data_IF_234602258432
#
_entry.id   IF_234602258432
#
_cell.length_a   1.000
_cell.length_b   1.000
_cell.length_c   1.000
_cell.angle_alpha   90.00
_cell.angle_beta   90.00
_cell.angle_gamma   90.00
#
_symmetry.space_group_name_H-M   'P 1'
#
loop_
_entity.id
_entity.type
_entity.pdbx_description
1 polymer ?
#
# COMPACT_ATOMS: atom_id res chain seq x y z
N UNK A 1 -40.00 -34.13 -19.07
CA UNK A 1 -40.87 -32.83 -19.58
C UNK A 1 -40.59 -32.57 -17.59
N UNK A 2 -39.99 -31.39 -17.85
CA UNK A 2 -40.08 -30.13 -16.53
C UNK A 2 -39.55 -29.13 -16.69
N UNK A 3 -41.18 -28.73 -16.81
CA UNK A 3 -41.26 -27.20 -16.93
C UNK A 3 -40.99 -26.69 -15.38
N UNK A 4 -40.26 -25.86 -14.84
CA UNK A 4 -40.08 -25.37 -13.62
C UNK A 4 -41.82 -24.84 -13.02
N UNK A 5 -42.61 -24.99 -12.01
CA UNK A 5 -43.56 -24.49 -11.64
C UNK A 5 -43.10 -23.23 -11.24
N UNK A 6 -43.89 -22.36 -11.92
CA UNK A 6 -43.41 -20.86 -12.13
C UNK A 6 -44.50 -20.36 -10.64
N UNK A 7 -43.75 -19.86 -9.44
CA UNK A 7 -44.48 -19.58 -8.07
C UNK A 7 -45.21 -18.21 -8.84
N UNK A 8 -46.65 -18.36 -8.57
CA UNK A 8 -47.59 -17.77 -8.67
C UNK A 8 -47.67 -16.81 -7.81
N UNK A 9 -48.26 -15.49 -8.31
CA UNK A 9 -48.11 -14.27 -7.21
C UNK A 9 -48.15 -14.59 -5.60
N UNK A 10 -49.63 -15.22 -5.39
CA UNK A 10 -49.49 -15.51 -4.21
C UNK A 10 -48.43 -15.73 -3.29
N UNK A 11 -47.37 -16.73 -3.95
CA UNK A 11 -45.98 -16.90 -3.33
C UNK A 11 -45.05 -16.29 -2.92
N UNK A 12 -44.99 -15.05 -3.54
CA UNK A 12 -43.50 -14.15 -3.50
C UNK A 12 -44.18 -13.41 -2.10
N UNK A 13 -43.21 -13.43 -1.88
CA UNK A 13 -42.51 -12.56 -0.32
C UNK A 13 -43.45 -11.55 -0.68
N UNK A 14 -44.28 -10.93 0.66
CA UNK A 14 -45.22 -9.59 0.45
C UNK A 14 -43.84 -8.31 0.96
N UNK A 15 -44.29 -7.30 0.95
CA UNK A 15 -43.14 -5.41 0.63
C UNK A 15 -42.80 -5.67 2.06
N UNK A 16 -43.55 -6.46 2.91
CA UNK A 16 -43.40 -6.58 4.29
C UNK A 16 -41.99 -7.65 4.79
N UNK A 17 -42.35 -8.66 4.08
CA UNK A 17 -41.25 -9.47 4.13
C UNK A 17 -39.55 -8.92 3.65
N UNK A 18 -39.55 -8.02 2.65
CA UNK A 18 -38.20 -8.02 2.19
C UNK A 18 -38.00 -6.92 2.65
N UNK A 19 -38.39 -5.83 2.95
CA UNK A 19 -38.43 -5.02 4.18
C UNK A 19 -37.30 -6.01 5.37
N UNK A 20 -37.99 -6.58 5.82
CA UNK A 20 -37.71 -7.54 7.10
C UNK A 20 -36.26 -8.01 6.73
N UNK A 21 -36.71 -8.66 5.29
CA UNK A 21 -35.21 -9.71 5.22
C UNK A 21 -33.87 -8.75 5.21
N UNK A 22 -34.21 -7.06 4.56
CA UNK A 22 -33.41 -6.56 4.13
C UNK A 22 -32.38 -5.76 5.35
N UNK A 23 -33.19 -5.61 6.28
CA UNK A 23 -33.08 -4.95 7.44
C UNK A 23 -32.24 -5.82 8.60
N UNK A 24 -32.23 -7.40 8.58
CA UNK A 24 -31.68 -8.19 8.78
C UNK A 24 -30.16 -8.41 8.07
N UNK A 25 -30.57 -8.29 6.87
CA UNK A 25 -29.64 -8.63 5.93
C UNK A 25 -28.33 -7.29 6.55
N UNK A 26 -28.81 -6.07 6.97
CA UNK A 26 -28.24 -4.41 6.99
C UNK A 26 -27.55 -4.75 8.57
N UNK A 27 -28.37 -5.17 9.52
CA UNK A 27 -27.98 -5.15 10.78
C UNK A 27 -26.46 -6.63 10.54
N UNK A 28 -26.89 -7.78 9.90
CA UNK A 28 -25.60 -8.80 9.86
C UNK A 28 -24.35 -7.88 9.00
N UNK A 29 -24.54 -7.48 8.03
CA UNK A 29 -23.65 -6.81 7.73
C UNK A 29 -22.76 -5.86 8.54
N UNK A 30 -23.37 -4.91 9.05
CA UNK A 30 -22.89 -3.52 10.41
C UNK A 30 -22.17 -4.95 11.61
N UNK A 31 -22.77 -5.81 11.60
CA UNK A 31 -22.27 -6.85 12.79
C UNK A 31 -20.46 -6.97 12.04
N UNK A 32 -20.79 -7.35 11.04
CA UNK A 32 -19.33 -8.18 10.06
C UNK A 32 -18.67 -7.42 9.83
N UNK A 33 -18.75 -5.83 9.80
CA UNK A 33 -18.40 -4.50 9.36
C UNK A 33 -17.34 -4.04 10.71
N UNK A 34 -17.91 -4.43 12.36
CA UNK A 34 -17.51 -3.92 13.48
C UNK A 34 -16.81 -5.11 14.00
N UNK A 35 -17.41 -6.63 13.56
CA UNK A 35 -16.64 -7.29 14.74
C UNK A 35 -15.26 -7.89 13.63
N UNK A 36 -14.94 -7.96 12.98
CA UNK A 36 -14.24 -8.84 11.31
C UNK A 36 -13.41 -7.74 11.00
N UNK A 37 -13.83 -6.97 9.82
CA UNK A 37 -13.50 -6.02 8.89
C UNK A 37 -12.50 -5.08 9.51
N UNK A 38 -13.27 -3.87 10.49
CA UNK A 38 -12.46 -3.22 11.36
C UNK A 38 -11.55 -3.76 12.21
N UNK A 39 -11.30 -4.88 13.14
CA UNK A 39 -10.36 -5.11 13.63
C UNK A 39 -9.41 -5.79 12.50
N UNK A 40 -9.33 -6.27 11.35
CA UNK A 40 -8.55 -6.85 10.74
C UNK A 40 -7.68 -6.23 9.65
N UNK A 41 -8.27 -5.20 9.06
CA UNK A 41 -7.54 -3.64 8.13
C UNK A 41 -7.54 -2.79 9.50
N UNK A 42 -8.44 -2.29 10.20
CA UNK A 42 -7.78 -1.13 10.76
C UNK A 42 -7.08 -1.28 12.58
N UNK A 43 -6.62 -2.29 13.02
CA UNK A 43 -6.75 -2.34 14.24
C UNK A 43 -7.85 -2.33 15.29
N UNK A 44 -8.88 -1.42 14.73
CA UNK A 44 -10.36 -0.88 15.89
C UNK A 44 -11.37 -1.98 16.23
N UNK A 45 -11.00 -2.51 17.73
CA UNK A 45 -11.77 -3.41 18.01
C UNK A 45 -12.74 -2.69 19.03
N UNK A 46 -13.67 -2.33 19.02
CA UNK A 46 -14.65 -1.69 19.79
C UNK A 46 -15.42 -3.26 20.76
N UNK A 47 -15.66 -4.06 20.44
CA UNK A 47 -16.16 -5.26 20.91
C UNK A 47 -15.23 -6.30 21.75
N UNK A 48 -14.01 -6.22 20.83
CA UNK A 48 -12.93 -7.39 21.60
C UNK A 48 -13.02 -8.19 21.56
N UNK A 49 -14.16 -8.99 20.12
CA UNK A 49 -14.10 -10.01 19.66
C UNK A 49 -13.30 -10.31 18.49
N UNK A 50 -12.97 -9.16 17.81
CA UNK A 50 -11.23 -8.97 16.80
C UNK A 50 -10.56 -9.91 17.64
N UNK A 51 -9.98 -9.07 18.58
CA UNK A 51 -8.69 -9.54 19.65
C UNK A 51 -8.55 -10.65 19.70
N UNK A 52 -9.73 -11.75 20.50
CA UNK A 52 -10.17 -12.83 20.90
C UNK A 52 -9.90 -13.91 19.67
N UNK A 53 -10.21 -13.34 18.28
CA UNK A 53 -10.04 -14.22 17.06
C UNK A 53 -8.64 -14.19 16.33
N UNK A 54 -7.77 -13.38 17.34
CA UNK A 54 -7.02 -12.49 16.50
C UNK A 54 -6.64 -11.72 15.62
N UNK A 55 -7.54 -11.29 14.99
CA UNK A 55 -8.07 -10.15 13.87
C UNK A 55 -7.01 -9.35 14.49
N UNK A 56 -7.72 -8.64 14.87
CA UNK A 56 -6.99 -7.65 15.67
C UNK A 56 -5.13 -7.00 15.63
N UNK A 57 -4.45 -7.87 15.76
CA UNK A 57 -3.30 -8.06 16.00
C UNK A 57 -2.70 -8.32 14.04
N UNK A 58 -3.43 -8.92 13.44
CA UNK A 58 -3.08 -8.33 11.97
C UNK A 58 -3.51 -7.34 11.47
N UNK A 59 -4.23 -6.08 11.92
CA UNK A 59 -4.35 -5.04 11.65
C UNK A 59 -3.27 -4.27 12.44
N UNK A 60 -2.86 -4.63 13.41
CA UNK A 60 -1.83 -3.62 14.03
C UNK A 60 -0.76 -3.98 13.04
N UNK A 61 -0.19 -5.57 12.68
CA UNK A 61 1.04 -5.52 11.78
C UNK A 61 0.61 -4.76 10.35
N UNK A 62 -0.24 -4.71 9.78
CA UNK A 62 -0.52 -4.13 8.87
C UNK A 62 -0.40 -2.82 8.80
N UNK A 63 -0.70 -1.68 9.48
CA UNK A 63 -0.20 -0.44 9.95
C UNK A 63 0.95 -0.33 10.28
N UNK A 64 1.98 -1.11 10.83
CA UNK A 64 2.91 -0.98 11.17
C UNK A 64 3.95 -0.93 9.77
N UNK A 65 3.75 -1.80 8.96
CA UNK A 65 4.16 -2.33 7.78
C UNK A 65 3.86 -0.92 7.15
N UNK A 66 2.89 -0.31 6.79
CA UNK A 66 2.40 0.55 5.96
C UNK A 66 3.50 1.56 6.65
N UNK A 67 3.64 2.05 8.00
CA UNK A 67 4.59 2.84 8.27
C UNK A 67 5.93 2.72 7.95
N UNK A 68 6.68 1.51 8.28
CA UNK A 68 7.59 1.38 7.69
C UNK A 68 8.25 1.81 6.34
N UNK A 69 7.28 0.81 5.40
CA UNK A 69 7.22 1.43 3.79
C UNK A 69 7.60 2.61 3.75
N UNK A 70 6.62 3.91 4.12
CA UNK A 70 6.91 5.47 4.03
C UNK A 70 8.35 5.66 4.77
N UNK A 71 8.32 5.48 5.55
CA UNK A 71 9.67 5.95 6.64
C UNK A 71 10.90 5.37 5.55
N UNK A 72 11.14 4.28 4.96
CA UNK A 72 11.89 3.57 3.88
C UNK A 72 11.94 4.50 2.75
N UNK A 73 10.69 4.77 2.34
CA UNK A 73 10.00 5.99 0.87
C UNK A 73 10.67 7.25 1.31
N UNK A 74 11.16 7.98 2.13
CA UNK A 74 11.34 8.95 2.88
C UNK A 74 12.91 9.08 2.83
N UNK A 75 13.58 7.93 3.22
CA UNK A 75 14.72 7.66 3.62
C UNK A 75 15.63 7.41 2.26
N UNK A 76 14.98 6.69 1.23
CA UNK A 76 15.56 6.43 -0.43
C UNK A 76 15.05 8.31 -1.04
N UNK A 77 14.40 8.87 -1.03
CA UNK A 77 14.21 10.09 -1.29
C UNK A 77 15.60 11.06 -0.88
N UNK A 78 15.59 11.41 0.37
CA UNK A 78 16.59 11.76 0.95
C UNK A 78 18.05 11.40 0.56
N UNK A 79 18.14 9.92 0.49
CA UNK A 79 19.50 9.25 -0.44
C UNK A 79 19.71 9.90 -1.54
N UNK A 80 18.85 9.98 -2.46
CA UNK A 80 18.79 10.46 -4.00
C UNK A 80 18.95 12.21 -4.20
N UNK A 81 18.39 12.80 -2.84
CA UNK A 81 18.29 13.82 -2.97
C UNK A 81 19.87 14.99 -2.77
N UNK A 82 20.60 13.39 -1.26
CA UNK A 82 22.26 13.62 -1.56
C UNK A 82 23.17 13.39 -2.15
N UNK A 83 22.91 12.41 -3.07
CA UNK A 83 23.65 11.91 -4.16
C UNK A 83 23.53 13.37 -5.56
N UNK A 84 22.05 13.37 -5.35
CA UNK A 84 22.39 14.53 -6.15
C UNK A 84 23.11 15.87 -6.46
N UNK A 85 23.13 16.18 -4.94
CA UNK A 85 23.56 17.14 -4.79
C UNK A 85 25.39 16.82 -4.16
N UNK A 86 25.62 15.64 -4.02
CA UNK A 86 26.99 15.57 -4.01
C UNK A 86 28.16 15.31 -5.68
N UNK A 87 26.95 14.65 -6.49
CA UNK A 87 27.23 14.88 -7.95
C UNK A 87 27.65 16.21 -8.82
N UNK A 88 27.02 17.06 -7.94
CA UNK A 88 27.44 18.54 -8.17
C UNK A 88 28.55 19.43 -7.58
N UNK A 89 29.29 18.33 -6.85
CA UNK A 89 30.27 18.85 -5.87
C UNK A 89 31.27 18.65 -6.67
N UNK A 90 31.45 17.62 -7.69
CA UNK A 90 32.92 16.94 -8.63
C UNK A 90 32.79 18.05 -9.90
N UNK A 91 32.38 18.72 -10.92
CA UNK A 91 33.30 19.49 -11.73
C UNK A 91 34.53 19.56 -11.88
N UNK A 92 35.67 20.19 -11.30
CA UNK A 92 36.69 20.42 -10.73
C UNK A 92 37.72 19.10 -10.89
N UNK A 93 37.26 18.19 -10.25
CA UNK A 93 38.20 16.94 -10.16
C UNK A 93 38.18 16.01 -12.05
N UNK A 94 36.91 16.23 -12.61
CA UNK A 94 37.35 16.42 -13.83
C UNK A 94 37.92 16.65 -14.67
N UNK A 95 37.74 18.06 -14.21
CA UNK A 95 39.07 19.06 -14.72
C UNK A 95 40.02 18.90 -14.49
N UNK A 96 40.48 17.99 -12.97
CA UNK A 96 41.75 17.81 -13.37
C UNK A 96 42.81 16.26 -14.21
N UNK A 97 41.60 15.60 -13.92
CA UNK A 97 42.18 14.02 -14.84
C UNK A 97 42.30 14.74 -16.18
N UNK A 98 40.98 15.48 -16.81
CA UNK A 98 41.83 15.86 -18.16
C UNK A 98 42.64 17.04 -18.30
N UNK A 99 42.95 17.69 -17.70
CA UNK A 99 44.43 18.48 -17.59
C UNK A 99 44.99 18.08 -17.62
N UNK A 100 45.26 16.92 -16.75
CA UNK A 100 46.38 15.76 -16.77
C UNK A 100 46.50 15.26 -18.02
N UNK A 101 46.02 14.56 -18.67
CA UNK A 101 45.97 13.66 -19.62
C UNK A 101 46.40 14.61 -21.06
N UNK A 102 45.98 15.61 -21.39
CA UNK A 102 46.27 17.11 -21.95
C UNK A 102 47.61 16.95 -22.24
N UNK A 103 48.48 17.51 -20.63
CA UNK A 103 49.81 17.57 -20.60
C UNK A 103 50.22 16.58 -20.68
N UNK A 104 50.01 15.16 -20.48
CA UNK A 104 50.48 13.94 -20.97
C UNK A 104 50.92 13.67 -22.62
N UNK A 105 49.71 14.02 -23.24
CA UNK A 105 49.53 14.18 -24.61
C UNK A 105 50.78 15.08 -25.59
N UNK A 106 51.62 15.82 -24.73
CA UNK A 106 52.30 16.91 -25.63
C UNK A 106 53.57 17.14 -25.39
N UNK A 107 54.03 15.85 -25.05
CA UNK A 107 55.31 15.07 -24.68
C UNK A 107 55.35 14.43 -25.82
N UNK A 108 54.84 13.55 -26.94
CA UNK A 108 55.64 12.72 -27.50
C UNK A 108 55.48 13.45 -29.19
N UNK A 109 55.69 14.87 -29.17
CA UNK A 109 55.95 15.30 -30.56
C UNK A 109 56.85 16.49 -30.54
N UNK A 110 58.18 16.01 -30.11
CA UNK A 110 59.35 16.63 -30.10
C UNK A 110 60.66 15.41 -30.16
N UNK A 111 60.55 14.51 -30.52
CA UNK A 111 61.56 13.07 -30.96
C UNK A 111 61.00 12.79 -32.68
N UNK A 112 61.68 13.64 -33.19
CA UNK A 112 61.98 13.02 -34.53
C UNK A 112 62.82 13.55 -35.41
#
# INVERSE_FOLDING_TARGET
MYNSDMPTRAQLPSNGQLIRSTLIALVSAALILVTVILPAEYAIDPTGVGRALGLTEMGEIKAQLEQEAKEDEARAQALASNLSSRRRLYPLQRLRITVLQQLSGKTEYLFH
#
